data_IF_818321291202
#
_entry.id   IF_818321291202
#
_cell.length_a   1.000
_cell.length_b   1.000
_cell.length_c   1.000
_cell.angle_alpha   90.00
_cell.angle_beta   90.00
_cell.angle_gamma   90.00
#
_symmetry.space_group_name_H-M   'P 1'
#
loop_
_entity.id
_entity.type
_entity.pdbx_description
1 polymer ?
#
# COMPACT_ATOMS: atom_id res chain seq x y z
N UNK A 1 -7.76 19.80 46.71
CA UNK A 1 -8.66 20.19 45.21
C UNK A 1 -7.73 19.28 44.51
N UNK A 2 -8.36 17.96 43.77
CA UNK A 2 -8.14 16.82 42.97
C UNK A 2 -8.69 17.93 41.80
N UNK A 3 -7.36 17.96 40.67
CA UNK A 3 -8.05 18.36 39.52
C UNK A 3 -8.39 17.35 38.96
N UNK A 4 -9.33 17.05 38.07
CA UNK A 4 -9.84 15.49 37.89
C UNK A 4 -9.22 15.12 36.36
N UNK A 5 -8.72 14.28 36.80
CA UNK A 5 -8.59 13.43 34.76
C UNK A 5 -9.03 13.46 33.90
N UNK A 6 -8.91 14.32 32.88
CA UNK A 6 -9.53 14.30 32.12
C UNK A 6 -9.42 13.46 31.19
N UNK A 7 -10.11 12.62 30.95
CA UNK A 7 -9.95 11.28 30.53
C UNK A 7 -9.14 11.80 29.33
N UNK A 8 -8.06 11.45 29.26
CA UNK A 8 -7.31 11.37 27.49
C UNK A 8 -8.56 11.19 26.04
N UNK A 9 -8.42 12.11 25.48
CA UNK A 9 -9.85 11.63 24.59
C UNK A 9 -9.59 10.97 23.20
N UNK A 10 -8.34 10.31 23.17
CA UNK A 10 -8.23 8.50 22.92
C UNK A 10 -9.31 7.81 22.56
N UNK A 11 -10.02 7.86 23.23
CA UNK A 11 -11.73 6.97 23.24
C UNK A 11 -12.95 7.88 22.68
N UNK A 12 -12.62 9.49 22.41
CA UNK A 12 -13.53 9.67 21.81
C UNK A 12 -14.40 9.64 20.67
N UNK A 13 -15.67 9.38 20.51
CA UNK A 13 -16.57 8.95 19.49
C UNK A 13 -15.90 9.30 18.12
N UNK A 14 -15.76 10.99 17.81
CA UNK A 14 -15.28 11.44 17.28
C UNK A 14 -13.51 10.73 16.52
N UNK A 15 -13.09 11.06 17.75
CA UNK A 15 -11.32 10.47 17.34
C UNK A 15 -11.85 9.18 16.60
N UNK A 16 -12.29 8.02 17.32
CA UNK A 16 -12.63 7.14 16.71
C UNK A 16 -13.03 7.01 15.35
N UNK A 17 -14.12 8.05 14.76
CA UNK A 17 -14.64 8.04 13.59
C UNK A 17 -13.50 8.42 12.21
N UNK A 18 -13.20 9.44 13.06
CA UNK A 18 -11.64 10.09 12.09
C UNK A 18 -10.84 8.75 12.05
N UNK A 19 -10.52 7.92 12.70
CA UNK A 19 -9.37 7.17 12.56
C UNK A 19 -9.95 6.30 11.63
N UNK A 20 -11.57 5.99 11.86
CA UNK A 20 -12.25 5.44 10.58
C UNK A 20 -12.05 5.45 9.22
N UNK A 21 -12.42 6.71 9.32
CA UNK A 21 -11.93 7.44 7.97
C UNK A 21 -10.57 7.26 7.26
N UNK A 22 -9.79 7.60 7.82
CA UNK A 22 -8.31 7.74 7.70
C UNK A 22 -7.88 6.21 7.13
N UNK A 23 -8.46 4.84 7.82
CA UNK A 23 -7.92 4.04 7.47
C UNK A 23 -8.81 3.44 6.51
N UNK A 24 -9.93 3.94 6.19
CA UNK A 24 -10.95 3.62 4.73
C UNK A 24 -10.04 4.52 4.08
N UNK A 25 -9.27 5.78 4.06
CA UNK A 25 -9.16 6.67 2.48
C UNK A 25 -7.40 6.07 2.47
N UNK A 26 -6.74 5.40 3.35
CA UNK A 26 -5.51 4.27 2.92
C UNK A 26 -5.90 3.21 2.40
N UNK A 27 -6.89 2.57 2.76
CA UNK A 27 -7.20 1.54 1.65
C UNK A 27 -7.48 1.59 0.55
N UNK A 28 -8.51 2.76 0.36
CA UNK A 28 -8.66 3.09 -1.62
C UNK A 28 -7.57 3.56 -1.94
N UNK A 29 -6.31 4.47 -0.79
CA UNK A 29 -5.29 4.83 -1.91
C UNK A 29 -4.67 4.04 -2.06
N UNK A 30 -4.15 2.74 -1.26
CA UNK A 30 -3.43 1.06 -1.62
C UNK A 30 -4.46 0.61 -2.93
N UNK A 31 -5.10 0.21 -2.69
CA UNK A 31 -5.84 -0.66 -3.68
C UNK A 31 -6.01 0.34 -5.58
N UNK A 32 -5.98 1.83 -5.07
CA UNK A 32 -5.46 2.39 -6.44
C UNK A 32 -3.99 2.29 -7.00
N UNK A 33 -3.41 2.65 -6.05
CA UNK A 33 -2.09 2.33 -6.74
C UNK A 33 -2.02 0.68 -6.86
N UNK A 34 -2.37 -0.22 -6.25
CA UNK A 34 -2.29 -1.38 -6.57
C UNK A 34 -2.67 -1.88 -8.20
N UNK A 35 -4.05 -1.76 -8.47
CA UNK A 35 -4.68 -1.63 -9.83
C UNK A 35 -3.85 -0.49 -10.95
N UNK A 36 -3.06 0.38 -10.50
CA UNK A 36 -2.46 1.22 -11.59
C UNK A 36 -1.28 0.51 -11.87
N UNK A 37 -0.44 0.08 -11.11
CA UNK A 37 1.08 -0.54 -11.28
C UNK A 37 0.67 -2.12 -12.04
N UNK A 38 -0.40 -2.34 -11.80
CA UNK A 38 -0.78 -3.80 -12.41
C UNK A 38 -1.00 -3.42 -14.31
N UNK A 39 -1.71 -2.16 -14.12
CA UNK A 39 -2.26 -2.05 -15.40
C UNK A 39 -1.22 -1.07 -16.45
N UNK A 40 -0.28 -0.50 -15.73
CA UNK A 40 1.24 0.09 -16.29
C UNK A 40 1.65 -1.32 -17.03
N UNK A 41 2.28 -2.34 -15.84
CA UNK A 41 2.67 -3.28 -16.10
C UNK A 41 2.28 -3.97 -17.74
N UNK A 42 0.96 -3.96 -17.68
CA UNK A 42 0.71 -4.37 -18.96
C UNK A 42 0.55 -3.61 -20.03
N UNK A 43 0.29 -2.57 -20.13
CA UNK A 43 0.00 -1.84 -20.96
C UNK A 43 1.66 -1.42 -21.35
N UNK A 44 2.95 -1.99 -20.78
CA UNK A 44 4.41 -1.51 -20.94
C UNK A 44 5.16 -2.74 -22.08
N UNK A 45 4.17 -3.49 -21.78
CA UNK A 45 4.52 -5.04 -23.14
C UNK A 45 4.00 -4.55 -24.43
N UNK A 46 3.03 -3.73 -24.52
CA UNK A 46 2.30 -3.16 -25.70
C UNK A 46 3.04 -1.88 -26.03
N UNK A 47 3.04 -0.83 -25.07
CA UNK A 47 4.19 0.24 -25.76
C UNK A 47 4.85 0.55 -27.12
N UNK A 48 4.61 1.12 -27.69
CA UNK A 48 5.67 1.74 -29.00
C UNK A 48 6.80 2.76 -27.99
N UNK A 49 8.13 2.43 -28.11
CA UNK A 49 9.29 2.97 -26.88
C UNK A 49 9.24 4.08 -27.54
N UNK A 50 9.06 5.20 -28.55
CA UNK A 50 9.77 5.87 -29.43
C UNK A 50 9.65 6.98 -28.48
N UNK A 51 8.64 7.42 -27.47
CA UNK A 51 9.25 8.61 -26.62
C UNK A 51 9.92 8.11 -25.72
N UNK A 52 10.68 7.27 -25.72
CA UNK A 52 12.19 7.02 -24.55
C UNK A 52 11.61 6.94 -23.28
N UNK A 53 10.36 6.81 -22.81
CA UNK A 53 9.84 6.03 -21.18
C UNK A 53 9.51 4.81 -21.24
N UNK A 54 10.40 4.15 -20.45
CA UNK A 54 10.47 2.65 -20.05
C UNK A 54 10.76 2.36 -18.48
N UNK A 55 9.32 1.62 -18.04
CA UNK A 55 9.23 0.76 -16.67
C UNK A 55 9.94 -0.34 -16.77
N UNK A 56 10.60 -0.46 -15.76
CA UNK A 56 11.50 -2.07 -15.76
C UNK A 56 11.12 -2.95 -14.62
N UNK A 57 10.24 -3.83 -15.01
CA UNK A 57 9.66 -4.83 -14.35
C UNK A 57 9.97 -5.53 -14.03
N UNK A 58 10.77 -5.92 -12.50
CA UNK A 58 11.34 -6.67 -12.03
C UNK A 58 10.48 -8.07 -10.57
N UNK A 59 10.45 -8.96 -10.75
CA UNK A 59 9.98 -9.70 -9.85
C UNK A 59 10.70 -9.45 -8.44
N UNK A 60 10.39 -9.83 -7.43
CA UNK A 60 10.65 -9.82 -6.21
C UNK A 60 11.21 -11.05 -6.30
N UNK A 61 13.11 -11.16 -5.67
CA UNK A 61 13.70 -12.31 -6.02
C UNK A 61 12.82 -12.99 -4.94
N UNK A 62 12.77 -13.93 -5.18
CA UNK A 62 12.64 -15.26 -4.00
C UNK A 62 13.38 -15.31 -2.88
N UNK A 63 12.62 -15.00 -1.78
CA UNK A 63 13.69 -15.14 -0.58
C UNK A 63 14.43 -16.23 -0.41
N UNK A 64 15.73 -15.91 -0.21
CA UNK A 64 16.93 -17.13 0.22
C UNK A 64 15.76 -18.52 0.66
N UNK A 65 15.20 -18.46 1.72
CA UNK A 65 14.05 -19.30 1.84
C UNK A 65 13.40 -20.10 1.03
N UNK A 66 13.01 -19.84 0.38
CA UNK A 66 11.86 -20.25 -1.13
C UNK A 66 12.97 -20.82 -2.02
N UNK A 67 14.46 -20.14 -2.51
CA UNK A 67 15.11 -21.07 -3.31
C UNK A 67 15.63 -22.29 -2.53
N UNK A 68 15.73 -22.44 -1.20
CA UNK A 68 16.30 -24.03 -0.74
C UNK A 68 15.17 -24.91 -0.84
N UNK A 69 14.29 -24.46 -1.22
CA UNK A 69 13.12 -25.71 -0.83
C UNK A 69 12.63 -25.94 -2.51
N UNK A 70 13.00 -25.40 -3.32
CA UNK A 70 12.98 -25.97 -4.74
C UNK A 70 14.50 -26.34 -5.40
N UNK A 71 15.33 -26.28 -4.69
CA UNK A 71 16.55 -26.94 -5.09
C UNK A 71 16.44 -28.90 -4.65
N UNK A 72 15.64 -28.84 -4.40
CA UNK A 72 15.42 -31.11 -3.87
C UNK A 72 14.20 -31.26 -4.98
#
# INVERSE_FOLDING_TARGET
MEIPDIPCSENSPEDQENTEVLVGNAQNLMQAVIETVRVAEGASIKMRVDSGYKIRWMPRPLSATVISYAAH
#
